data_IF_250392880199
#
_entry.id   IF_250392880199
#
_cell.length_a   1.000
_cell.length_b   1.000
_cell.length_c   1.000
_cell.angle_alpha   90.00
_cell.angle_beta   90.00
_cell.angle_gamma   90.00
#
_symmetry.space_group_name_H-M   'P 1'
#
loop_
_entity.id
_entity.type
_entity.pdbx_description
1 polymer ?
#
# COMPACT_ATOMS: atom_id res chain seq x y z
N UNK A 1 -3.96 -6.31 -28.20
CA UNK A 1 -3.25 -5.23 -27.75
C UNK A 1 -4.21 -4.73 -27.24
N UNK A 2 -5.22 -4.95 -26.15
CA UNK A 2 -6.58 -4.09 -25.69
C UNK A 2 -5.67 -3.06 -24.07
N UNK A 3 -4.75 -2.29 -24.22
CA UNK A 3 -4.20 -1.46 -23.30
C UNK A 3 -5.30 -0.56 -23.37
N UNK A 4 -6.41 -0.57 -23.47
CA UNK A 4 -7.54 0.48 -23.27
C UNK A 4 -7.77 1.38 -21.52
N UNK A 5 -7.42 2.45 -21.78
CA UNK A 5 -7.45 3.63 -21.50
C UNK A 5 -7.94 3.82 -19.78
N UNK A 6 -8.44 3.01 -18.84
CA UNK A 6 -8.46 2.92 -17.38
C UNK A 6 -7.45 3.55 -16.69
N UNK A 7 -5.93 3.13 -16.88
CA UNK A 7 -5.30 3.91 -16.47
C UNK A 7 -4.56 5.16 -16.90
N UNK A 8 -5.38 5.40 -17.92
CA UNK A 8 -4.79 7.06 -18.52
C UNK A 8 -5.49 8.24 -17.72
N UNK A 9 -5.97 7.71 -16.97
CA UNK A 9 -7.45 8.35 -15.81
C UNK A 9 -6.94 8.89 -14.35
N UNK A 10 -5.38 8.59 -13.86
CA UNK A 10 -4.95 9.18 -12.81
C UNK A 10 -5.27 10.49 -12.76
N UNK A 11 -5.90 11.22 -13.72
CA UNK A 11 -5.44 12.91 -14.21
C UNK A 11 -6.12 13.86 -14.17
N UNK A 12 -7.15 13.51 -13.15
CA UNK A 12 -8.29 14.82 -12.64
C UNK A 12 -8.33 15.62 -11.05
N UNK A 13 -8.04 13.64 -10.48
CA UNK A 13 -8.59 13.88 -9.18
C UNK A 13 -7.42 13.99 -7.79
N UNK A 14 -7.42 15.00 -7.00
CA UNK A 14 -7.44 15.39 -6.23
C UNK A 14 -6.60 13.84 -5.27
N UNK A 15 -5.76 13.28 -5.04
CA UNK A 15 -5.37 11.77 -4.76
C UNK A 15 -6.00 10.55 -4.99
N UNK A 16 -6.62 10.88 -6.40
CA UNK A 16 -7.96 9.87 -6.45
C UNK A 16 -9.50 9.82 -5.84
N UNK A 17 -9.31 11.18 -5.23
CA UNK A 17 -10.64 11.30 -4.10
C UNK A 17 -10.41 10.24 -3.15
N UNK A 18 -9.14 10.38 -2.47
CA UNK A 18 -8.81 9.76 -1.11
C UNK A 18 -9.47 8.46 -1.14
N UNK A 19 -8.33 7.72 -1.46
CA UNK A 19 -8.94 6.11 -1.43
C UNK A 19 -10.42 5.65 -0.99
N UNK A 20 -10.77 6.57 -1.92
CA UNK A 20 -12.12 5.96 -1.91
C UNK A 20 -13.45 4.89 -1.26
N UNK A 21 -13.30 4.96 0.12
CA UNK A 21 -14.02 3.84 0.68
C UNK A 21 -12.86 2.54 1.86
N UNK A 22 -11.59 3.21 2.03
CA UNK A 22 -10.77 2.07 2.97
C UNK A 22 -10.56 0.61 2.65
N UNK A 23 -11.03 -0.38 1.67
CA UNK A 23 -11.18 -1.48 1.42
C UNK A 23 -10.63 -1.52 -0.15
N UNK A 24 -12.04 -0.90 -1.13
CA UNK A 24 -11.65 -0.99 -2.54
C UNK A 24 -10.53 -0.41 -2.82
N UNK A 25 -9.77 0.18 -2.09
CA UNK A 25 -8.38 1.18 -3.04
C UNK A 25 -6.93 0.40 -2.14
N UNK A 26 -7.46 -0.79 -1.92
CA UNK A 26 -5.99 -0.98 -1.14
C UNK A 26 -5.62 -2.19 -2.46
N UNK A 27 -5.61 -2.80 -3.68
CA UNK A 27 -5.22 -3.26 -4.78
C UNK A 27 -4.50 -2.19 -5.77
N UNK A 28 -5.46 -1.10 -5.81
CA UNK A 28 -4.77 -0.10 -6.44
C UNK A 28 -3.87 0.72 -5.52
N UNK A 29 -4.10 0.50 -4.74
CA UNK A 29 -2.63 1.52 -3.74
C UNK A 29 -1.47 0.29 -3.95
N UNK A 30 -1.57 -1.54 -3.89
CA UNK A 30 -0.17 -2.08 -4.29
C UNK A 30 0.13 -2.12 -5.61
N UNK A 31 -0.49 -1.81 -7.05
CA UNK A 31 -0.49 -1.65 -8.11
C UNK A 31 0.52 -0.11 -8.10
N UNK A 32 0.16 0.72 -7.59
CA UNK A 32 0.76 2.02 -7.51
C UNK A 32 2.06 1.74 -6.29
N UNK A 33 2.36 1.12 -5.77
CA UNK A 33 3.41 0.88 -5.09
C UNK A 33 4.67 0.15 -6.04
N UNK A 34 3.87 -0.41 -6.88
CA UNK A 34 4.82 -1.11 -7.57
C UNK A 34 4.96 -0.34 -8.86
N UNK A 35 4.23 -0.17 -9.57
CA UNK A 35 4.20 1.09 -10.81
C UNK A 35 4.63 2.27 -11.05
N UNK A 36 4.07 2.76 -9.93
CA UNK A 36 3.97 4.36 -9.52
C UNK A 36 5.43 4.96 -9.62
N UNK A 37 5.44 6.14 -9.54
CA UNK A 37 6.34 7.36 -9.56
C UNK A 37 6.64 7.78 -8.27
N UNK A 38 8.12 7.63 -7.76
CA UNK A 38 8.87 7.85 -6.46
C UNK A 38 7.65 8.51 -5.99
N UNK A 39 7.18 9.60 -6.45
CA UNK A 39 6.59 10.32 -5.08
C UNK A 39 4.73 9.38 -5.41
N UNK A 40 4.20 8.60 -6.02
CA UNK A 40 3.04 8.25 -6.07
C UNK A 40 3.69 6.86 -5.03
N UNK A 41 4.71 6.55 -4.81
CA UNK A 41 5.01 5.58 -4.20
C UNK A 41 5.23 5.48 -2.39
N UNK A 42 5.41 6.91 -2.40
CA UNK A 42 5.86 7.51 -1.17
C UNK A 42 4.18 7.22 -0.61
N UNK A 43 3.25 8.01 -0.96
CA UNK A 43 1.73 8.32 -1.13
C UNK A 43 1.31 7.01 -0.49
N UNK A 44 1.76 6.16 -1.56
CA UNK A 44 1.09 4.79 -1.76
C UNK A 44 1.14 3.84 -0.42
N UNK A 45 2.51 3.95 0.08
CA UNK A 45 2.95 3.68 0.94
C UNK A 45 2.90 4.17 2.38
N UNK A 46 2.41 5.53 2.80
CA UNK A 46 1.60 6.14 4.08
C UNK A 46 0.15 5.90 4.12
N UNK A 47 -0.50 5.41 2.64
CA UNK A 47 -1.89 5.53 3.01
C UNK A 47 -2.52 3.94 3.45
N UNK A 48 -1.18 3.23 2.62
CA UNK A 48 -1.54 1.64 3.01
C UNK A 48 -0.87 1.40 4.98
N UNK A 49 -0.08 2.13 5.57
CA UNK A 49 0.21 2.52 6.99
C UNK A 49 -0.79 2.61 7.47
N UNK A 50 -1.37 4.18 7.50
CA UNK A 50 -2.51 5.05 7.69
C UNK A 50 -3.65 3.29 7.88
N UNK A 51 -4.02 2.67 6.62
CA UNK A 51 -5.20 1.37 6.65
C UNK A 51 -4.57 0.38 7.72
N UNK A 52 -3.55 0.14 7.91
CA UNK A 52 -3.16 -1.06 8.86
C UNK A 52 -2.57 -0.29 10.11
N UNK A 53 -2.90 0.50 10.27
CA UNK A 53 -2.52 1.07 12.13
C UNK A 53 -3.95 1.00 12.23
N UNK A 54 -5.25 1.39 11.48
CA UNK A 54 -6.25 1.90 11.91
C UNK A 54 -7.22 0.92 11.70
N UNK A 55 -6.85 -0.24 11.09
CA UNK A 55 -7.57 -1.43 11.62
C UNK A 55 -6.88 -2.81 10.97
N UNK A 56 -6.61 -3.70 11.53
CA UNK A 56 -5.50 -4.81 11.37
C UNK A 56 -6.36 -6.21 10.66
N UNK A 57 -7.79 -5.88 10.12
CA UNK A 57 -8.99 -6.33 9.29
C UNK A 57 -8.03 -5.75 7.82
N UNK A 58 -7.85 -4.41 7.31
CA UNK A 58 -7.53 -3.76 6.42
C UNK A 58 -5.88 -4.25 5.87
N UNK A 59 -5.29 -3.83 7.18
CA UNK A 59 -3.67 -4.68 7.45
C UNK A 59 -3.65 -6.13 6.70
N UNK A 60 -4.58 -7.07 7.30
CA UNK A 60 -4.93 -8.57 6.67
C UNK A 60 -5.22 -8.43 5.12
N UNK A 61 -5.71 -7.65 4.39
CA UNK A 61 -5.96 -7.53 3.15
C UNK A 61 -5.06 -7.13 2.52
N UNK A 62 -4.05 -5.77 2.92
CA UNK A 62 -3.19 -5.60 1.85
C UNK A 62 -2.19 -6.53 1.87
N UNK A 63 -1.99 -7.39 2.89
CA UNK A 63 -0.67 -8.61 3.13
C UNK A 63 -1.68 -9.94 2.13
N UNK A 64 -2.59 -10.31 1.65
CA UNK A 64 -3.28 -10.78 0.63
C UNK A 64 -3.33 -10.53 -0.72
N UNK A 65 -3.29 -8.97 -0.55
CA UNK A 65 -3.04 -8.72 -2.05
C UNK A 65 -2.11 -8.25 -2.96
N UNK A 66 -0.85 -9.28 -1.62
CA UNK A 66 0.81 -9.50 -1.82
C UNK A 66 1.45 -7.87 -2.03
N UNK A 67 0.89 -7.24 -1.35
CA UNK A 67 1.72 -6.15 -1.03
C UNK A 67 2.94 -6.34 -0.80
N UNK A 68 3.42 -6.94 0.14
CA UNK A 68 4.81 -7.19 0.41
C UNK A 68 6.27 -7.55 -0.65
N UNK A 69 6.10 -7.87 -1.71
CA UNK A 69 6.96 -7.95 -2.28
C UNK A 69 7.47 -6.53 -3.27
N UNK A 70 6.40 -5.37 -3.50
CA UNK A 70 6.14 -4.58 -3.75
C UNK A 70 7.04 -3.26 -2.96
N UNK A 71 6.76 -3.38 -1.74
CA UNK A 71 6.73 -2.78 -0.36
C UNK A 71 8.92 -3.34 0.30
N UNK A 72 8.65 -4.41 -0.10
CA UNK A 72 10.60 -4.54 -0.01
C UNK A 72 11.06 -3.86 -0.70
N UNK A 73 10.83 -4.33 -2.44
CA UNK A 73 11.63 -3.29 -3.32
C UNK A 73 11.58 -1.78 -3.05
N UNK A 74 10.90 -1.33 -2.43
CA UNK A 74 10.42 0.49 -2.26
C UNK A 74 10.92 0.50 -0.73
N UNK A 75 11.15 -0.11 -0.28
CA UNK A 75 12.51 -0.28 1.35
C UNK A 75 13.99 -0.14 0.74
N UNK A 76 14.02 -0.77 -0.46
CA UNK A 76 15.64 -0.63 -1.55
C UNK A 76 15.71 0.40 -1.92
N UNK A 77 14.79 0.56 -2.69
CA UNK A 77 15.04 1.68 -4.38
C UNK A 77 13.93 3.20 -4.17
N UNK A 78 13.17 3.27 -2.83
CA UNK A 78 12.68 4.23 -2.73
C UNK A 78 13.18 5.57 -2.06
N UNK A 79 12.62 6.52 -2.30
CA UNK A 79 13.01 8.07 -1.66
C UNK A 79 13.20 7.68 0.31
N UNK A 80 14.09 8.21 0.66
CA UNK A 80 14.49 7.87 2.41
C UNK A 80 12.89 7.81 3.31
N UNK A 81 12.18 8.90 2.92
CA UNK A 81 10.44 8.54 2.99
C UNK A 81 9.66 7.50 2.77
N UNK A 82 9.91 7.08 1.76
CA UNK A 82 9.35 6.01 1.28
C UNK A 82 10.00 4.83 2.31
N UNK A 83 11.35 4.78 2.08
CA UNK A 83 11.91 3.28 3.03
C UNK A 83 11.64 3.58 4.12
N UNK A 84 11.60 4.48 5.39
CA UNK A 84 10.73 4.22 6.18
C UNK A 84 9.38 3.94 6.35
N UNK A 85 8.28 4.62 5.36
CA UNK A 85 7.08 3.65 5.49
C UNK A 85 7.14 2.60 5.12
N UNK A 86 7.89 2.08 4.37
CA UNK A 86 7.92 0.83 3.80
C UNK A 86 8.24 0.01 4.99
N UNK A 87 9.77 0.17 5.59
CA UNK A 87 10.16 -0.58 6.48
C UNK A 87 9.22 -0.54 7.51
N UNK A 88 8.54 0.50 8.15
CA UNK A 88 7.40 0.68 9.35
C UNK A 88 6.19 -0.24 8.84
N UNK A 89 5.83 -0.27 7.44
CA UNK A 89 4.81 -1.30 7.32
C UNK A 89 5.27 -3.21 7.43
N UNK A 90 6.68 -3.16 6.95
CA UNK A 90 6.67 -4.71 6.94
C UNK A 90 6.97 -5.23 8.64
N UNK A 91 7.83 -4.46 8.96
CA UNK A 91 7.72 -3.99 10.94
C UNK A 91 6.19 -4.43 11.61
N UNK A 92 5.13 -3.98 10.92
CA UNK A 92 3.98 -3.87 11.16
C UNK A 92 3.44 -5.62 11.11
N UNK A 93 3.34 -5.96 9.90
CA UNK A 93 3.28 -7.29 9.47
C UNK A 93 4.01 -8.63 10.44
N UNK A 94 5.28 -8.39 10.02
CA UNK A 94 6.15 -9.07 11.24
C UNK A 94 5.54 -9.28 12.62
N UNK A 95 5.23 -8.04 13.22
CA UNK A 95 4.48 -8.15 14.60
C UNK A 95 2.62 -8.42 14.50
N UNK A 96 1.71 -8.62 13.60
CA UNK A 96 0.58 -8.63 12.84
C UNK A 96 0.58 -10.54 13.04
N UNK A 97 1.24 -10.82 13.12
CA UNK A 97 1.88 -12.38 12.57
C UNK A 97 2.33 -13.19 13.95
N UNK A 98 2.75 -12.18 14.82
CA UNK A 98 2.91 -12.82 16.34
C UNK A 98 1.67 -12.36 17.10
N UNK A 99 1.11 -11.31 16.93
CA UNK A 99 -0.02 -11.00 17.55
C UNK A 99 -1.49 -11.27 17.62
N UNK A 100 -1.81 -12.16 16.80
CA UNK A 100 -2.99 -12.99 16.17
C UNK A 100 -2.75 -14.21 16.83
N UNK A 101 -1.56 -15.12 16.95
CA UNK A 101 -1.45 -16.37 18.14
C UNK A 101 -2.21 -16.04 19.28
N UNK A 102 -2.63 -15.00 19.66
CA UNK A 102 -3.71 -14.79 20.91
C UNK A 102 -5.24 -14.47 21.18
N UNK A 103 -5.94 -15.27 20.36
CA UNK A 103 -7.27 -14.63 20.22
C UNK A 103 -7.99 -15.73 19.71
N UNK A 104 -7.93 -16.40 20.24
CA UNK A 104 -9.04 -18.01 20.45
C UNK A 104 -9.39 -17.95 21.37
#
# INVERSE_FOLDING_TARGET
MDNRIVMANLATNPEGRKAIGQEGGIPVLVEVVELGSARRKENAAAALLQLCTNSSRLCHMVLQEGAVPPLVALSQSGTQRAKEKAQTLLSYFRNQRHGNAGRA
#
